data_IF_955198798526
#
_entry.id   IF_955198798526
#
_cell.length_a   1.000
_cell.length_b   1.000
_cell.length_c   1.000
_cell.angle_alpha   90.00
_cell.angle_beta   90.00
_cell.angle_gamma   90.00
#
_symmetry.space_group_name_H-M   'P 1'
#
loop_
_entity.id
_entity.type
_entity.pdbx_description
1 polymer ?
#
# COMPACT_ATOMS: atom_id res chain seq x y z
N UNK A 1 -7.91 9.94 8.07
CA UNK A 1 -8.50 9.50 9.25
C UNK A 1 -8.41 7.95 10.20
N UNK A 2 -8.13 7.84 11.65
CA UNK A 2 -8.13 6.28 12.19
C UNK A 2 -9.15 6.16 13.03
N UNK A 3 -10.41 6.81 13.32
CA UNK A 3 -11.47 6.71 13.91
C UNK A 3 -12.74 7.34 13.69
N UNK A 4 -13.86 6.66 13.43
CA UNK A 4 -15.00 7.55 13.90
C UNK A 4 -15.73 7.52 11.96
N UNK A 5 -16.31 8.26 11.56
CA UNK A 5 -17.47 8.64 10.61
C UNK A 5 -16.44 9.50 9.35
N UNK A 6 -16.47 8.42 8.47
CA UNK A 6 -15.39 9.25 7.34
C UNK A 6 -16.81 9.60 6.50
N UNK A 7 -15.82 10.51 5.90
CA UNK A 7 -17.01 11.69 5.26
C UNK A 7 -17.22 11.15 3.57
N UNK A 8 -17.41 10.22 3.15
CA UNK A 8 -17.41 9.77 1.93
C UNK A 8 -17.76 10.95 0.87
N UNK A 9 -18.09 11.64 0.99
CA UNK A 9 -18.53 13.26 0.06
C UNK A 9 -17.17 14.00 -0.05
N UNK A 10 -16.18 13.65 0.95
CA UNK A 10 -14.95 14.66 0.80
C UNK A 10 -13.78 13.63 1.50
N UNK A 11 -13.51 12.96 0.58
CA UNK A 11 -12.41 12.26 1.17
C UNK A 11 -11.13 12.49 0.57
N UNK A 12 -10.58 13.97 -0.11
CA UNK A 12 -9.40 14.68 -0.28
C UNK A 12 -9.47 15.46 0.96
N UNK A 13 -10.32 16.42 1.65
CA UNK A 13 -10.47 17.26 2.32
C UNK A 13 -10.32 16.58 3.72
N UNK A 14 -11.56 16.37 4.39
CA UNK A 14 -12.80 16.07 5.20
C UNK A 14 -11.90 14.41 6.08
N UNK A 15 -11.60 14.07 5.23
CA UNK A 15 -10.99 12.55 5.39
C UNK A 15 -9.61 12.75 5.69
N UNK A 16 -8.95 13.82 5.36
CA UNK A 16 -7.30 13.71 5.62
C UNK A 16 -7.10 12.43 4.41
N UNK A 17 -6.87 12.99 3.24
CA UNK A 17 -6.03 12.37 1.87
C UNK A 17 -6.29 10.88 1.51
N UNK A 18 -7.73 10.65 2.52
CA UNK A 18 -8.19 8.96 2.33
C UNK A 18 -8.43 8.90 0.91
N UNK A 19 -8.63 10.19 -0.48
CA UNK A 19 -8.29 9.42 -1.79
C UNK A 19 -7.43 9.13 -2.06
N UNK A 20 -6.51 9.33 -2.12
CA UNK A 20 -4.91 9.11 -1.89
C UNK A 20 -4.78 7.75 -1.86
N UNK A 21 -5.17 7.29 -0.77
CA UNK A 21 -4.62 5.86 0.12
C UNK A 21 -5.58 4.59 -0.91
N UNK A 22 -6.97 4.88 -0.82
CA UNK A 22 -8.34 4.45 -2.08
C UNK A 22 -7.20 3.58 -3.07
N UNK A 23 -6.83 5.09 -3.81
CA UNK A 23 -6.07 4.93 -5.33
C UNK A 23 -5.44 4.10 -4.93
N UNK A 24 -4.49 4.11 -3.95
CA UNK A 24 -2.85 2.88 -3.90
C UNK A 24 -3.32 1.71 -3.72
N UNK A 25 -4.53 1.64 -2.54
CA UNK A 25 -5.37 0.28 -2.73
C UNK A 25 -5.48 -0.13 -3.82
N UNK A 26 -6.37 0.43 -4.45
CA UNK A 26 -7.20 -0.06 -5.66
C UNK A 26 -6.04 -0.28 -6.86
N UNK A 27 -4.71 0.71 -6.78
CA UNK A 27 -3.45 0.07 -7.68
C UNK A 27 -2.94 -0.76 -7.45
N UNK A 28 -2.57 -1.24 -6.36
CA UNK A 28 -1.89 -2.62 -5.79
C UNK A 28 -2.74 -3.71 -6.19
N UNK A 29 -4.08 -3.76 -5.78
CA UNK A 29 -4.59 -5.19 -6.29
C UNK A 29 -5.36 -5.04 -7.22
N UNK A 30 -6.05 -4.24 -7.87
CA UNK A 30 -6.98 -4.05 -9.12
C UNK A 30 -6.05 -4.66 -10.27
N UNK A 31 -6.70 -5.63 -11.27
CA UNK A 31 -6.40 -5.97 -12.16
C UNK A 31 -7.50 -6.26 -12.83
N UNK A 32 -7.19 -6.40 -14.51
CA UNK A 32 -8.53 -6.35 -15.20
C UNK A 32 -9.56 -6.97 -15.43
N UNK A 33 -9.23 -8.38 -14.48
CA UNK A 33 -10.04 -9.45 -14.52
C UNK A 33 -10.35 -9.71 -12.99
N UNK A 34 -9.39 -8.98 -12.16
CA UNK A 34 -9.95 -9.68 -10.82
C UNK A 34 -8.80 -8.93 -9.86
N UNK A 35 -8.00 -9.99 -8.59
CA UNK A 35 -7.32 -8.95 -7.51
C UNK A 35 -6.19 -9.69 -7.72
N UNK A 36 -4.79 -9.23 -7.40
CA UNK A 36 -3.70 -9.41 -7.38
C UNK A 36 -3.77 -10.42 -6.24
N UNK A 37 -3.61 -11.86 -6.20
CA UNK A 37 -3.71 -12.58 -5.14
C UNK A 37 -2.01 -12.69 -4.50
N UNK A 38 -1.13 -12.15 -4.91
CA UNK A 38 -0.42 -12.22 -4.34
C UNK A 38 0.44 -10.84 -3.71
N UNK A 39 -0.89 -10.07 -3.23
CA UNK A 39 -0.40 -8.65 -2.87
C UNK A 39 -1.03 -8.75 -1.49
N UNK A 40 -0.34 -8.57 -0.47
CA UNK A 40 -0.79 -7.33 0.50
C UNK A 40 -0.44 -6.00 0.93
N UNK A 41 -1.27 -5.09 0.97
CA UNK A 41 -1.44 -3.62 1.80
C UNK A 41 -2.21 -3.39 2.92
N UNK A 42 -1.09 -2.96 3.49
CA UNK A 42 -0.97 -2.32 4.58
C UNK A 42 -1.21 -0.82 4.77
N UNK A 43 -2.39 0.10 5.23
CA UNK A 43 -2.39 0.93 5.45
C UNK A 43 -1.94 1.78 6.54
N UNK A 44 -1.28 2.57 7.02
CA UNK A 44 -1.14 3.28 7.85
C UNK A 44 -1.87 4.90 8.29
N UNK A 45 -3.22 4.44 8.91
CA UNK A 45 -4.01 5.75 9.40
C UNK A 45 -3.57 6.51 10.78
N UNK A 46 -2.89 7.71 10.58
CA UNK A 46 -2.43 8.13 11.58
C UNK A 46 -2.90 9.65 11.84
N UNK A 47 -3.86 9.84 10.84
CA UNK A 47 -4.62 11.37 11.06
C UNK A 47 -5.67 10.78 11.65
N UNK A 48 -6.37 12.42 12.16
CA UNK A 48 -7.71 11.79 13.22
C UNK A 48 -7.74 11.47 14.54
N UNK A 49 -9.21 11.55 15.14
CA UNK A 49 -8.81 11.44 16.77
C UNK A 49 -8.48 9.65 17.40
N UNK A 50 -7.27 9.63 18.08
CA UNK A 50 -7.44 8.58 18.40
C UNK A 50 -5.94 7.66 18.25
N UNK A 51 -5.63 6.52 18.74
CA UNK A 51 -4.29 5.82 18.29
C UNK A 51 -4.49 5.66 16.90
N UNK A 52 -2.66 5.24 16.71
CA UNK A 52 -2.72 4.68 14.77
C UNK A 52 -3.31 3.57 15.11
N UNK A 53 -4.13 3.61 14.08
CA UNK A 53 -4.67 2.36 12.78
C UNK A 53 -3.77 1.38 11.66
N UNK A 54 -4.08 0.54 11.41
CA UNK A 54 -3.35 -0.33 10.56
C UNK A 54 -4.73 -1.13 9.87
N UNK A 55 -5.10 -0.59 8.67
CA UNK A 55 -5.73 -1.52 7.90
C UNK A 55 -4.87 -2.56 7.04
N UNK A 56 -5.46 -3.42 6.70
CA UNK A 56 -4.24 -4.88 6.24
C UNK A 56 -5.27 -5.45 5.03
N UNK A 57 -5.26 -5.23 3.97
CA UNK A 57 -5.80 -5.49 2.81
C UNK A 57 -4.95 -7.01 1.91
N UNK A 58 -5.63 -8.12 2.11
CA UNK A 58 -5.10 -9.50 1.62
C UNK A 58 -6.16 -9.80 0.46
N UNK A 59 -4.46 -9.78 -0.73
CA UNK A 59 -5.23 -9.91 -2.13
C UNK A 59 -6.21 -11.38 -2.14
N UNK A 60 -5.20 -12.58 -1.75
CA UNK A 60 -6.17 -13.93 -2.13
C UNK A 60 -7.13 -13.88 -0.90
N UNK A 61 -7.70 -13.51 -0.16
CA UNK A 61 -8.80 -13.69 0.62
C UNK A 61 -10.00 -12.38 0.37
N UNK A 62 -9.96 -11.14 -0.28
CA UNK A 62 -10.77 -10.06 -0.11
C UNK A 62 -11.64 -10.73 -1.62
N UNK A 63 -13.00 -10.01 -0.90
CA UNK A 63 -14.16 -10.65 -2.01
C UNK A 63 -15.15 -9.30 -1.62
N UNK A 64 -15.86 -8.99 -2.82
CA UNK A 64 -16.86 -7.59 -2.64
C UNK A 64 -16.34 -6.45 -3.07
N UNK A 65 -14.41 -6.40 -2.94
CA UNK A 65 -14.06 -5.48 -3.93
C UNK A 65 -13.97 -5.04 -4.75
N UNK A 66 -14.77 -3.38 -5.47
CA UNK A 66 -15.13 -3.19 -6.81
C UNK A 66 -14.21 -2.08 -6.92
N UNK A 67 -14.28 -1.85 -8.43
CA UNK A 67 -12.77 -0.84 -8.72
C UNK A 67 -13.61 0.18 -9.29
N UNK A 68 -14.31 0.73 -7.99
CA UNK A 68 -14.40 2.26 -7.37
C UNK A 68 -14.16 2.76 -6.18
N UNK A 69 -14.16 3.55 -6.50
CA UNK A 69 -13.52 4.36 -5.02
C UNK A 69 -14.08 4.62 -3.82
N UNK A 70 -15.55 4.80 -4.16
CA UNK A 70 -16.07 5.21 -2.98
C UNK A 70 -16.58 3.90 -2.58
N UNK A 71 -16.73 2.87 -3.15
CA UNK A 71 -16.89 1.16 -2.58
C UNK A 71 -15.93 1.21 -1.35
N UNK A 72 -14.67 1.12 -1.91
CA UNK A 72 -13.47 0.80 -1.00
C UNK A 72 -13.26 1.60 0.29
N UNK A 73 -13.73 3.07 -0.30
CA UNK A 73 -14.08 4.12 1.14
C UNK A 73 -14.95 3.97 2.03
N UNK A 74 -16.11 3.01 1.68
CA UNK A 74 -16.95 2.35 2.61
C UNK A 74 -16.48 1.35 3.52
N UNK A 75 -15.81 0.17 2.90
CA UNK A 75 -15.13 -0.96 3.36
C UNK A 75 -14.17 -0.13 4.30
N UNK A 76 -13.35 0.69 4.25
CA UNK A 76 -12.37 1.68 5.12
C UNK A 76 -13.10 2.38 6.52
N UNK A 77 -14.85 2.90 6.17
CA UNK A 77 -15.30 3.41 6.77
C UNK A 77 -16.16 2.43 7.65
N UNK A 78 -16.55 1.30 7.32
CA UNK A 78 -17.00 0.10 7.72
C UNK A 78 -15.74 -0.25 9.10
N UNK A 79 -14.54 -0.50 8.52
CA UNK A 79 -13.42 -1.08 9.37
C UNK A 79 -13.27 0.03 10.55
N UNK A 80 -13.04 1.33 10.46
CA UNK A 80 -12.50 2.29 11.01
C UNK A 80 -13.58 2.90 12.42
N UNK A 81 -15.06 2.47 11.98
CA UNK A 81 -16.41 2.97 13.30
C UNK A 81 -16.01 1.87 13.83
N UNK A 82 -15.05 0.43 13.98
CA UNK A 82 -15.17 -0.19 14.78
C UNK A 82 -14.28 0.03 15.91
N UNK A 83 -14.43 -0.58 17.52
CA UNK A 83 -13.23 -0.24 18.55
C UNK A 83 -11.65 -1.12 17.41
N UNK A 84 -10.66 -0.25 18.09
CA UNK A 84 -9.77 -0.56 17.55
C UNK A 84 -9.27 -1.76 18.29
N UNK A 85 -8.43 -2.78 17.39
CA UNK A 85 -8.16 -3.81 18.66
C UNK A 85 -6.79 -3.76 19.01
N UNK A 86 -6.43 -4.72 20.32
CA UNK A 86 -4.99 -4.95 20.57
C UNK A 86 -3.95 -4.86 19.58
N UNK A 87 -2.53 -4.13 19.99
CA UNK A 87 -1.73 -4.04 19.15
C UNK A 87 -1.17 -5.43 19.13
N UNK A 88 -0.78 -5.99 18.12
CA UNK A 88 -0.07 -7.35 17.43
C UNK A 88 -1.20 -8.25 17.04
N UNK A 89 -2.98 -7.93 17.62
CA UNK A 89 -3.89 -8.39 16.82
C UNK A 89 -4.29 -8.07 15.65
N UNK A 90 -4.96 -9.06 14.85
CA UNK A 90 -5.63 -8.40 13.14
C UNK A 90 -6.76 -8.84 13.83
N UNK A 91 -8.05 -7.77 13.10
CA UNK A 91 -9.58 -8.87 13.01
C UNK A 91 -9.87 -8.39 11.60
N UNK A 92 -10.43 -9.51 11.42
CA UNK A 92 -10.99 -9.27 9.95
C UNK A 92 -12.10 -8.15 10.26
N UNK A 93 -12.50 -7.77 9.24
CA UNK A 93 -13.72 -6.96 9.34
C UNK A 93 -14.75 -6.65 8.03
N UNK A 94 -13.97 -7.12 7.16
CA UNK A 94 -14.98 -8.08 5.85
C UNK A 94 -14.08 -8.84 5.45
N UNK A 95 -13.91 -10.14 4.35
CA UNK A 95 -13.52 -11.06 3.78
C UNK A 95 -11.75 -10.18 3.07
N UNK A 96 -11.09 -10.15 3.64
CA UNK A 96 -9.67 -10.19 3.29
C UNK A 96 -9.21 -8.56 3.86
N UNK A 97 -10.07 -8.13 4.23
CA UNK A 97 -9.74 -6.98 5.51
C UNK A 97 -9.35 -6.89 6.55
N UNK A 98 -8.68 -6.35 7.34
CA UNK A 98 -8.34 -6.86 8.82
C UNK A 98 -8.18 -5.66 9.22
N UNK A 99 -7.82 -4.98 10.36
CA UNK A 99 -7.65 -4.15 10.92
C UNK A 99 -6.65 -4.34 12.12
N UNK A 100 -6.07 -3.38 13.23
CA UNK A 100 -4.74 -3.64 13.96
C UNK A 100 -4.33 -2.23 14.35
N UNK A 101 -3.81 -2.35 15.59
CA UNK A 101 -3.03 -1.02 16.53
C UNK A 101 -1.64 -1.61 15.80
N UNK A 102 -0.91 -0.23 16.00
CA UNK A 102 0.42 -0.03 15.93
C UNK A 102 1.22 0.58 15.04
N UNK A 103 2.66 0.66 14.39
CA UNK A 103 3.04 1.79 13.83
C UNK A 103 4.03 1.12 12.39
N UNK A 104 4.40 1.80 11.74
CA UNK A 104 5.22 1.05 10.78
C UNK A 104 6.46 0.10 11.22
N UNK A 105 6.97 -0.22 12.32
CA UNK A 105 7.96 -1.59 13.02
C UNK A 105 7.03 -2.04 13.12
N UNK A 106 5.73 -2.41 13.76
CA UNK A 106 4.92 -3.73 13.83
C UNK A 106 4.87 -4.40 12.56
N UNK A 107 4.31 -3.00 11.48
CA UNK A 107 4.53 -3.86 9.63
C UNK A 107 5.75 -4.58 9.44
N UNK A 108 6.71 -3.87 9.93
CA UNK A 108 8.28 -4.51 9.11
C UNK A 108 8.55 -5.61 9.93
N UNK A 109 8.14 -5.65 11.52
CA UNK A 109 8.60 -7.15 11.87
C UNK A 109 7.86 -8.37 11.50
N UNK A 110 6.28 -8.26 10.80
CA UNK A 110 5.17 -8.85 10.34
C UNK A 110 6.30 -9.02 8.76
N UNK A 111 6.75 -8.02 8.70
CA UNK A 111 7.51 -8.38 6.72
C UNK A 111 8.80 -9.25 7.28
N UNK A 112 9.06 -9.36 7.91
CA UNK A 112 10.61 -9.69 7.94
C UNK A 112 11.44 -10.20 6.94
N UNK A 113 10.99 -11.36 6.57
CA UNK A 113 10.96 -12.34 5.65
C UNK A 113 11.20 -11.87 4.05
N UNK A 114 10.82 -9.93 3.71
CA UNK A 114 10.72 -9.01 2.55
C UNK A 114 11.77 -8.26 2.69
N UNK A 115 12.19 -8.16 1.64
CA UNK A 115 13.15 -7.07 1.13
C UNK A 115 12.21 -6.03 1.34
N UNK A 116 12.58 -4.37 1.64
CA UNK A 116 11.97 -3.64 2.51
C UNK A 116 12.50 -2.71 1.74
N UNK A 117 11.53 -2.43 0.80
CA UNK A 117 12.43 -0.70 -0.49
C UNK A 117 11.81 0.63 -0.18
N UNK A 118 12.11 1.51 0.23
CA UNK A 118 11.62 2.75 -0.11
C UNK A 118 11.76 3.89 -0.75
N UNK A 119 10.73 3.76 -1.67
CA UNK A 119 10.77 4.86 -2.66
C UNK A 119 11.15 6.29 -2.37
N UNK A 120 11.95 6.70 -3.60
CA UNK A 120 11.98 8.25 -3.12
C UNK A 120 12.63 8.99 -4.32
N UNK A 121 12.18 9.77 -4.87
CA UNK A 121 12.56 10.48 -6.35
C UNK A 121 14.14 10.72 -6.22
N UNK A 122 15.09 11.21 -4.99
CA UNK A 122 16.11 11.66 -5.23
C UNK A 122 17.37 10.33 -4.99
N UNK A 123 16.85 9.17 -5.08
CA UNK A 123 17.70 8.27 -5.07
C UNK A 123 18.08 7.54 -5.97
N UNK A 124 18.36 6.88 -5.60
CA UNK A 124 19.34 5.32 -7.07
C UNK A 124 18.54 4.52 -7.56
N UNK A 125 18.42 4.53 -8.95
CA UNK A 125 17.28 3.88 -9.96
C UNK A 125 16.91 2.68 -9.44
N UNK A 126 15.61 2.02 -9.22
CA UNK A 126 15.04 0.91 -8.59
C UNK A 126 15.79 0.08 -9.79
N UNK A 127 15.61 -0.15 -10.85
CA UNK A 127 16.30 -1.11 -11.54
C UNK A 127 18.05 -0.99 -11.90
N UNK A 128 18.37 -2.12 -12.18
CA UNK A 128 19.92 -1.95 -12.40
C UNK A 128 20.67 -1.25 -13.72
N UNK A 129 21.55 -0.64 -13.52
CA UNK A 129 21.84 0.19 -15.20
C UNK A 129 21.97 -0.55 -16.14
N UNK A 130 21.46 -0.21 -17.45
CA UNK A 130 22.06 -0.99 -18.21
C UNK A 130 21.11 -2.20 -18.25
N UNK A 131 20.18 -2.22 -17.57
CA UNK A 131 18.84 -3.16 -17.63
C UNK A 131 17.81 -2.93 -18.80
N UNK A 132 17.20 -4.09 -19.19
CA UNK A 132 16.79 -4.09 -20.30
C UNK A 132 14.77 -4.34 -19.90
N UNK A 133 13.83 -4.07 -20.01
CA UNK A 133 12.53 -4.84 -19.99
C UNK A 133 13.09 -6.16 -20.61
N UNK A 134 12.61 -7.14 -20.31
CA UNK A 134 12.44 -8.66 -21.21
C UNK A 134 11.28 -8.33 -21.92
N UNK A 135 11.64 -8.75 -23.52
CA UNK A 135 10.62 -9.39 -24.58
C UNK A 135 9.20 -10.27 -23.68
N UNK A 136 9.49 -11.32 -22.92
CA UNK A 136 8.41 -11.88 -22.13
C UNK A 136 8.58 -11.58 -21.28
N UNK A 137 7.91 -11.93 -19.67
CA UNK A 137 7.99 -11.57 -18.90
C UNK A 137 8.66 -12.82 -18.08
N UNK A 138 9.20 -12.28 -17.28
CA UNK A 138 10.13 -13.78 -16.13
C UNK A 138 9.65 -13.04 -14.96
N UNK A 139 9.23 -13.19 -14.16
CA UNK A 139 9.16 -12.59 -12.84
C UNK A 139 9.98 -13.73 -12.04
N UNK A 140 11.07 -13.13 -11.48
CA UNK A 140 11.75 -13.86 -10.89
C UNK A 140 12.42 -13.20 -9.06
N UNK A 141 11.61 -12.15 -8.71
CA UNK A 141 11.78 -11.27 -7.57
C UNK A 141 11.76 -12.22 -6.39
N UNK A 142 12.21 -11.34 -5.01
CA UNK A 142 11.86 -12.58 -3.79
C UNK A 142 10.92 -11.39 -3.03
N UNK A 143 10.39 -11.88 -1.80
CA UNK A 143 8.96 -11.22 -1.42
C UNK A 143 9.68 -9.63 -0.96
N UNK A 144 9.04 -8.88 -1.59
CA UNK A 144 9.21 -7.23 -1.80
C UNK A 144 8.42 -6.47 -1.03
N UNK A 145 8.92 -5.56 0.19
CA UNK A 145 7.65 -4.45 0.89
C UNK A 145 8.21 -3.07 0.31
N UNK A 146 7.32 -2.34 -0.47
CA UNK A 146 7.27 -1.08 -0.60
C UNK A 146 7.02 0.04 0.16
N UNK A 147 7.61 0.79 0.50
CA UNK A 147 7.21 1.53 1.45
C UNK A 147 6.95 2.76 0.74
N UNK A 148 5.81 3.30 0.52
CA UNK A 148 5.33 4.60 0.25
C UNK A 148 4.77 6.06 1.17
N UNK A 149 4.94 7.01 1.14
CA UNK A 149 3.81 7.62 1.89
C UNK A 149 3.10 7.93 1.05
N UNK A 150 1.59 8.97 1.55
CA UNK A 150 0.60 9.91 1.63
C UNK A 150 0.81 11.02 0.17
N UNK A 151 0.54 12.34 0.44
CA UNK A 151 0.91 13.30 -0.39
C UNK A 151 2.15 14.31 0.45
N UNK A 152 2.37 13.90 1.40
CA UNK A 152 3.62 14.08 2.28
C UNK A 152 4.99 13.29 2.35
N UNK A 153 6.21 13.62 1.99
CA UNK A 153 7.65 13.15 2.44
C UNK A 153 7.19 11.75 3.21
N UNK A 154 7.63 10.41 2.85
CA UNK A 154 8.19 9.66 4.21
C UNK A 154 9.45 9.88 4.97
N UNK A 155 9.18 9.67 6.00
CA UNK A 155 10.20 9.95 7.24
C UNK A 155 9.95 8.60 7.73
N UNK A 156 10.91 8.04 7.24
CA UNK A 156 11.68 6.71 7.78
C UNK A 156 12.93 6.43 7.45
N UNK A 157 13.80 6.09 7.53
CA UNK A 157 15.28 5.52 7.15
C UNK A 157 14.87 3.98 6.65
N UNK A 158 14.29 3.38 7.90
CA UNK A 158 13.68 1.87 6.97
C UNK A 158 13.95 1.90 5.41
N UNK A 159 14.26 0.59 5.48
CA UNK A 159 14.64 0.40 3.66
C UNK A 159 15.71 0.51 2.89
N UNK A 160 16.15 0.10 1.46
CA UNK A 160 16.87 0.41 0.49
C UNK A 160 16.01 1.70 0.10
N UNK A 161 16.52 2.86 -0.12
CA UNK A 161 16.09 4.10 -1.46
C UNK A 161 16.00 3.89 -2.19
N UNK A 162 14.96 3.67 -3.35
CA UNK A 162 15.16 3.99 -4.74
C UNK A 162 13.95 4.78 -5.33
N UNK A 163 14.27 5.02 -6.41
CA UNK A 163 13.62 5.83 -7.62
C UNK A 163 13.14 5.01 -8.48
N UNK A 164 11.94 5.60 -8.64
CA UNK A 164 11.65 5.54 -9.77
C UNK A 164 11.73 6.55 -11.73
N UNK A 165 11.81 7.62 -11.19
CA UNK A 165 12.22 8.37 -11.79
C UNK A 165 12.33 9.64 -11.04
N UNK A 166 12.75 11.07 -12.11
CA UNK A 166 13.55 12.15 -11.13
C UNK A 166 11.78 12.93 -10.41
N UNK A 167 10.76 12.28 -11.80
CA UNK A 167 9.68 13.40 -11.46
C UNK A 167 8.73 12.54 -10.12
N UNK A 168 8.04 13.52 -9.22
CA UNK A 168 7.41 13.44 -8.08
C UNK A 168 5.97 12.61 -8.59
N UNK A 169 5.93 11.25 -8.53
CA UNK A 169 4.40 10.59 -9.00
C UNK A 169 3.78 10.68 -7.69
N UNK A 170 2.57 10.60 -7.85
CA UNK A 170 1.32 9.55 -7.10
C UNK A 170 1.37 8.73 -6.88
N UNK A 171 1.41 8.38 -5.56
CA UNK A 171 1.73 7.00 -5.10
C UNK A 171 0.72 6.09 -5.81
N UNK A 172 -0.03 6.16 -6.40
CA UNK A 172 -0.61 5.14 -7.43
C UNK A 172 0.05 4.40 -8.10
N UNK A 173 0.30 5.70 -9.11
CA UNK A 173 1.61 5.59 -10.50
C UNK A 173 2.89 4.80 -10.08
N UNK A 174 3.28 5.04 -8.80
CA UNK A 174 4.52 4.34 -8.29
C UNK A 174 4.08 2.66 -8.06
N UNK A 175 3.30 2.88 -7.42
CA UNK A 175 2.60 1.39 -7.12
C UNK A 175 2.41 0.79 -8.81
N UNK A 176 1.58 1.46 -9.29
CA UNK A 176 1.78 0.51 -11.28
C UNK A 176 2.71 0.16 -11.52
N UNK A 177 4.10 1.36 -11.20
CA UNK A 177 5.40 1.20 -12.13
C UNK A 177 5.96 0.01 -11.48
N UNK A 178 5.96 -0.25 -10.28
CA UNK A 178 6.55 -1.58 -9.35
C UNK A 178 6.08 -2.49 -9.89
N UNK A 179 4.51 -2.83 -10.03
CA UNK A 179 4.19 -4.18 -10.81
C UNK A 179 4.55 -3.95 -11.49
N UNK A 180 4.51 -3.39 -12.55
CA UNK A 180 5.04 -3.56 -14.28
C UNK A 180 6.31 -4.18 -14.14
N UNK A 181 7.23 -3.47 -13.07
CA UNK A 181 8.87 -4.21 -13.24
C UNK A 181 8.71 -4.99 -12.79
N UNK A 182 7.97 -5.57 -11.79
CA UNK A 182 7.96 -7.31 -10.92
C UNK A 182 7.37 -7.86 -12.04
N UNK A 183 5.69 -7.62 -12.57
CA UNK A 183 5.78 -8.37 -13.53
C UNK A 183 6.39 -8.65 -14.94
N UNK A 184 6.90 -8.19 -15.36
CA UNK A 184 7.59 -8.19 -16.71
C UNK A 184 9.17 -9.02 -16.02
N UNK A 185 9.71 -8.83 -14.72
CA UNK A 185 10.76 -9.29 -14.38
C UNK A 185 12.36 -8.61 -14.86
N UNK A 186 12.00 -7.18 -14.63
CA UNK A 186 12.90 -6.34 -14.73
C UNK A 186 13.95 -6.49 -13.82
N UNK A 187 15.04 -6.58 -13.80
CA UNK A 187 15.97 -6.97 -13.15
C UNK A 187 16.48 -5.27 -11.77
N UNK A 188 15.97 -5.85 -11.04
CA UNK A 188 15.57 -4.60 -9.58
C UNK A 188 16.93 -4.55 -8.65
N UNK A 189 17.72 -3.63 -8.41
CA UNK A 189 18.32 -3.29 -7.52
C UNK A 189 17.83 -2.92 -6.28
N UNK A 190 17.57 -4.20 -5.74
CA UNK A 190 17.14 -4.08 -4.67
C UNK A 190 18.06 -4.24 -3.18
#
# INVERSE_FOLDING_TARGET
MSKGKLPLNDLAGGAGRMDVLIRAVMSALLTSHGLRKNVEVVLHLQGGPGPHRRLKFVGSELRGFHAEERSVAGLIAKAIREPLPAIGHWIERAPGLYDGGGKLSQTLKEWSDSVVIRLDADAERLWIEGGSIPISSIPNHPSVAFLLSDDQPLKTDEGAARSLGSTWLQGHHAIAICHFLLDEGVELNL
#
